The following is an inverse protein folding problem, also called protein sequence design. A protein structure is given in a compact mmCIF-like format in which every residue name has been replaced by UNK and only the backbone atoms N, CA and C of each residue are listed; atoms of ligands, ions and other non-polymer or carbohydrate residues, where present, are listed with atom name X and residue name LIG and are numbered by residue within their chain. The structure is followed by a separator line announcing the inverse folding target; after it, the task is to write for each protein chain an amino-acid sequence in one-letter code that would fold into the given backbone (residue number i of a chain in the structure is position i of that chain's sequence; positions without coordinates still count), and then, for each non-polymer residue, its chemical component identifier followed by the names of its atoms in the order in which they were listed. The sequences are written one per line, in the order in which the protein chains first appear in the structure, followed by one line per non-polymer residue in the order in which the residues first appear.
data_IF_872119464911
#
_entry.id   IF_872119464911
#
_cell.length_a   1.000
_cell.length_b   1.000
_cell.length_c   1.000
_cell.angle_alpha   90.00
_cell.angle_beta   90.00
_cell.angle_gamma   90.00
#
_symmetry.space_group_name_H-M   'P 1'
#
loop_
_entity.id
_entity.type
_entity.pdbx_description
1 polymer ?
#
# COMPACT_ATOMS: atom_id res chain seq x y z
N UNK A 1 12.20 -0.63 -11.11
CA UNK A 1 11.23 0.04 -9.86
C UNK A 1 11.53 1.30 -9.24
N UNK A 2 11.23 2.68 -9.58
CA UNK A 2 12.26 3.68 -9.09
C UNK A 2 12.65 3.37 -6.97
N UNK A 3 11.93 2.37 -6.46
CA UNK A 3 12.08 2.56 -4.86
C UNK A 3 12.95 1.20 -5.02
N UNK A 4 13.72 0.31 -5.86
CA UNK A 4 14.28 -1.12 -6.08
C UNK A 4 13.38 -2.12 -4.55
N UNK A 5 12.34 -2.19 -5.13
CA UNK A 5 11.78 -2.67 -3.91
C UNK A 5 11.52 -2.40 -2.22
N UNK A 6 11.93 -0.77 -2.16
CA UNK A 6 11.90 -0.23 -0.90
C UNK A 6 13.25 -0.11 -0.26
N UNK A 7 14.24 -0.81 -0.86
CA UNK A 7 15.96 -0.47 -0.85
C UNK A 7 16.40 0.96 -0.79
N UNK A 8 15.60 1.60 -2.34
CA UNK A 8 16.30 2.86 -1.95
C UNK A 8 15.88 3.62 -0.76
N UNK A 9 14.39 3.24 -0.30
CA UNK A 9 13.75 4.25 0.49
C UNK A 9 14.15 4.08 2.12
N UNK A 10 14.98 3.07 2.36
CA UNK A 10 15.34 2.37 3.60
C UNK A 10 17.49 3.00 3.61
N UNK A 11 17.58 2.67 2.54
CA UNK A 11 19.29 3.62 1.94
C UNK A 11 18.90 5.01 2.59
N UNK A 12 17.89 5.95 2.11
CA UNK A 12 17.61 7.05 2.07
C UNK A 12 17.76 7.49 3.72
N UNK A 13 16.53 6.81 4.47
CA UNK A 13 16.12 7.29 5.93
C UNK A 13 16.95 6.56 6.87
N UNK A 14 18.17 5.94 6.89
CA UNK A 14 19.12 5.33 7.50
C UNK A 14 20.57 6.06 7.34
N UNK A 15 20.20 7.18 6.15
CA UNK A 15 21.74 7.96 5.77
C UNK A 15 23.19 7.41 5.32
N UNK A 16 22.34 5.74 4.83
CA UNK A 16 23.96 5.34 3.88
C UNK A 16 23.40 4.39 2.85
N UNK A 17 23.72 3.79 2.11
CA UNK A 17 24.01 2.65 1.52
C UNK A 17 23.45 1.15 2.22
N UNK A 18 22.12 0.78 2.30
CA UNK A 18 21.59 -0.79 2.68
C UNK A 18 23.10 -1.68 2.22
N UNK A 19 23.70 -2.68 3.02
CA UNK A 19 24.38 -3.66 2.90
C UNK A 19 23.77 -5.17 3.41
N UNK A 20 22.89 -5.43 2.71
CA UNK A 20 22.50 -6.81 3.15
C UNK A 20 23.40 -8.35 3.95
N UNK A 21 24.01 -7.86 3.89
CA UNK A 21 25.25 -9.06 5.20
C UNK A 21 25.74 -7.68 6.10
N UNK A 22 25.43 -7.22 6.40
CA UNK A 22 25.97 -6.18 7.82
C UNK A 22 24.54 -5.98 8.58
N UNK A 23 24.83 -6.03 9.92
CA UNK A 23 24.53 -5.96 10.88
C UNK A 23 24.47 -4.35 10.90
N UNK A 24 23.54 -3.26 11.09
CA UNK A 24 23.53 -1.95 12.06
C UNK A 24 23.09 -1.47 13.44
N UNK A 25 22.93 -0.48 14.14
CA UNK A 25 22.44 -0.09 14.80
C UNK A 25 20.95 0.59 14.72
N UNK A 26 19.75 0.29 15.47
CA UNK A 26 18.22 0.27 15.76
C UNK A 26 18.62 2.01 15.34
N UNK A 27 17.82 2.18 14.31
CA UNK A 27 17.78 4.20 14.46
C UNK A 27 16.34 4.50 15.49
N UNK A 28 15.76 3.72 16.20
CA UNK A 28 14.56 3.84 16.90
C UNK A 28 14.89 4.14 18.24
N UNK A 29 15.75 3.52 18.69
CA UNK A 29 16.62 3.31 19.93
C UNK A 29 17.76 3.69 20.34
N UNK A 30 18.44 3.70 21.35
CA UNK A 30 19.46 3.67 21.73
C UNK A 30 20.14 2.25 21.35
N UNK A 31 20.83 1.70 20.76
CA UNK A 31 20.89 0.26 20.95
C UNK A 31 22.10 0.06 20.93
N UNK A 32 23.24 -0.66 21.86
CA UNK A 32 24.83 -0.53 22.27
C UNK A 32 25.32 -1.65 20.92
N UNK A 33 24.48 -2.65 20.32
CA UNK A 33 24.89 -3.77 19.68
C UNK A 33 23.99 -3.29 18.21
N UNK A 34 25.31 -3.84 17.11
CA UNK A 34 24.36 -3.67 16.00
C UNK A 34 23.87 -4.81 15.95
N UNK A 35 22.02 -4.89 16.12
CA UNK A 35 21.36 -5.71 15.64
C UNK A 35 20.10 -5.68 14.39
N UNK A 36 20.06 -4.99 13.91
CA UNK A 36 19.57 -4.48 12.87
C UNK A 36 19.72 -5.12 11.47
N UNK A 37 18.88 -5.32 10.20
CA UNK A 37 19.31 -6.00 9.44
C UNK A 37 18.10 -5.57 8.17
N UNK A 38 18.59 -5.48 7.29
CA UNK A 38 17.92 -5.25 5.66
C UNK A 38 17.31 -6.52 5.37
N UNK A 39 16.39 -7.33 4.78
CA UNK A 39 16.79 -8.83 3.71
C UNK A 39 15.72 -8.39 2.77
N UNK A 40 15.72 -9.31 1.94
CA UNK A 40 15.28 -9.33 1.13
C UNK A 40 13.77 -10.48 1.09
N UNK A 41 12.63 -10.17 1.61
CA UNK A 41 11.34 -11.53 1.10
C UNK A 41 11.21 -11.63 0.23
N UNK A 42 10.86 -12.96 -0.71
CA UNK A 42 10.56 -13.32 -1.97
C UNK A 42 9.48 -13.54 -2.13
N UNK A 43 8.39 -13.72 -1.11
CA UNK A 43 7.37 -13.90 -0.67
C UNK A 43 6.56 -12.48 -1.46
N UNK A 44 6.90 -11.13 -0.97
CA UNK A 44 6.18 -10.01 -0.87
C UNK A 44 6.96 -8.99 -2.33
N UNK A 45 8.17 -9.81 -2.57
CA UNK A 45 9.44 -9.41 -3.57
C UNK A 45 10.09 -7.94 -2.92
N UNK A 46 9.98 -7.74 -2.03
CA UNK A 46 10.09 -6.26 -1.32
C UNK A 46 11.17 -6.62 -0.05
N UNK A 47 11.98 -5.37 0.26
CA UNK A 47 12.69 -5.41 1.23
C UNK A 47 12.50 -5.52 2.33
N UNK A 48 12.72 -5.52 3.73
CA UNK A 48 12.16 -5.64 4.89
C UNK A 48 13.07 -5.54 5.58
N UNK A 49 13.58 -4.40 7.21
CA UNK A 49 13.83 -4.59 8.37
C UNK A 49 13.61 -5.31 9.06
N UNK A 50 14.30 -5.58 9.68
CA UNK A 50 14.39 -6.61 11.57
C UNK A 50 15.19 -6.12 12.41
N UNK A 51 14.67 -6.23 13.45
CA UNK A 51 15.91 -6.13 14.58
C UNK A 51 15.90 -7.06 15.27
N UNK A 52 16.80 -7.92 15.61
CA UNK A 52 16.40 -9.19 16.42
C UNK A 52 17.12 -8.58 17.96
N UNK A 53 17.24 -7.26 18.50
CA UNK A 53 17.61 -6.61 19.74
C UNK A 53 15.84 -6.35 20.22
N UNK A 54 14.97 -6.06 19.34
CA UNK A 54 13.47 -6.01 20.02
C UNK A 54 12.55 -6.31 18.48
N UNK A 55 11.95 -7.60 18.39
CA UNK A 55 11.17 -7.83 16.99
C UNK A 55 10.37 -7.10 16.90
N UNK A 56 9.67 -6.38 18.10
CA UNK A 56 8.83 -5.29 17.66
C UNK A 56 8.85 -4.83 16.72
N UNK A 57 9.81 -4.62 16.10
CA UNK A 57 10.76 -2.99 15.13
C UNK A 57 10.97 -4.06 14.26
N UNK A 58 9.78 -4.60 13.12
CA UNK A 58 9.88 -4.82 11.89
C UNK A 58 8.76 -4.75 11.23
N UNK A 59 9.29 -5.18 9.92
CA UNK A 59 8.12 -4.23 8.93
C UNK A 59 8.83 -4.10 7.43
N UNK A 60 8.46 -3.65 6.62
CA UNK A 60 8.41 -2.99 5.37
C UNK A 60 8.72 -1.57 5.23
N UNK A 61 9.05 -1.04 4.37
CA UNK A 61 9.51 0.44 4.02
C UNK A 61 8.58 1.39 4.59
N UNK A 62 7.10 1.33 4.37
CA UNK A 62 6.25 1.79 4.62
C UNK A 62 6.14 2.13 6.17
N UNK A 63 6.05 0.99 6.44
CA UNK A 63 6.32 0.58 8.29
C UNK A 63 7.33 1.30 8.73
N UNK A 64 8.54 1.40 8.18
CA UNK A 64 9.78 1.97 8.78
C UNK A 64 9.45 3.36 9.00
N UNK A 65 9.35 4.43 7.36
CA UNK A 65 8.88 5.21 7.63
C UNK A 65 7.94 6.07 8.41
N UNK A 66 6.60 4.95 8.90
CA UNK A 66 5.83 5.79 9.24
C UNK A 66 6.12 5.60 11.03
N UNK A 67 7.31 4.47 11.59
CA UNK A 67 7.58 4.33 13.02
C UNK A 67 8.72 6.10 13.01
N UNK A 68 9.91 5.78 11.94
CA UNK A 68 10.61 6.91 12.25
C UNK A 68 9.77 7.95 12.25
N UNK A 69 8.67 8.61 11.57
CA UNK A 69 7.80 9.63 11.51
C UNK A 69 6.75 9.84 12.78
N UNK A 70 6.85 8.75 13.09
CA UNK A 70 5.62 8.50 13.90
C UNK A 70 4.04 8.77 13.33
N UNK A 71 4.05 8.39 12.16
CA UNK A 71 2.82 8.77 11.39
C UNK A 71 2.23 7.33 11.67
N UNK A 72 0.65 7.62 12.08
CA UNK A 72 -0.02 6.03 11.82
C UNK A 72 -0.17 5.46 10.50
N UNK A 73 0.38 4.26 10.54
CA UNK A 73 0.48 2.92 9.37
C UNK A 73 -1.02 3.17 8.51
N UNK A 74 -1.97 2.81 9.51
CA UNK A 74 -3.42 2.31 9.31
C UNK A 74 -3.91 3.70 8.58
N UNK A 75 -4.15 4.86 9.33
CA UNK A 75 -4.89 5.54 8.96
C UNK A 75 -4.66 6.95 8.35
N UNK A 76 -2.78 6.93 7.99
CA UNK A 76 -2.32 7.90 7.26
C UNK A 76 -1.06 7.47 6.67
N UNK A 77 -1.82 6.86 5.71
CA UNK A 77 -1.25 5.76 4.55
C UNK A 77 -0.75 6.45 3.38
N UNK A 78 -1.73 7.85 3.10
CA UNK A 78 -1.23 8.61 2.49
C UNK A 78 0.03 9.79 2.40
N UNK A 79 -0.38 9.76 3.47
CA UNK A 79 0.97 10.86 4.28
C UNK A 79 2.17 10.44 3.70
N UNK A 80 2.41 8.77 4.01
CA UNK A 80 3.32 7.96 4.47
C UNK A 80 3.70 7.90 2.66
N UNK A 81 3.09 7.96 1.73
CA UNK A 81 3.53 7.91 0.37
C UNK A 81 3.72 9.68 -0.06
N UNK A 82 3.21 10.45 0.23
CA UNK A 82 3.48 11.74 0.37
C UNK A 82 5.28 11.98 0.84
N UNK A 83 5.05 11.83 1.85
CA UNK A 83 6.78 11.90 2.61
C UNK A 83 7.76 11.34 2.16
N UNK A 84 7.89 10.12 1.41
CA UNK A 84 8.82 9.18 0.93
C UNK A 84 8.89 9.94 -0.68
N UNK A 85 7.80 10.25 -1.09
CA UNK A 85 7.76 10.69 -2.39
C UNK A 85 8.69 12.01 -2.89
N UNK A 86 7.98 12.89 -1.11
CA UNK A 86 8.84 14.23 -1.33
C UNK A 86 10.49 14.31 -1.14
N UNK A 87 10.55 13.34 0.34
CA UNK A 87 11.77 13.37 0.79
C UNK A 87 12.98 12.35 -0.19
N UNK A 88 12.81 11.41 -1.12
CA UNK A 88 13.02 10.59 -1.88
C UNK A 88 13.20 11.64 -3.39
N UNK A 89 12.83 12.83 -3.54
CA UNK A 89 12.69 13.93 -4.64
C UNK A 89 12.20 13.22 -5.71
N UNK A 90 10.83 12.10 -5.93
CA UNK A 90 10.23 11.62 -6.83
C UNK A 90 9.32 12.22 -7.50
N UNK A 91 9.45 13.23 -7.28
CA UNK A 91 7.98 14.18 -7.87
C UNK A 91 8.09 14.26 -9.44
N UNK A 92 9.33 14.02 -10.01
CA UNK A 92 10.08 14.36 -11.41
C UNK A 92 9.46 13.20 -12.41
N UNK A 93 9.62 12.04 -11.59
CA UNK A 93 9.04 11.10 -12.47
C UNK A 93 7.55 10.75 -12.37
N UNK A 94 6.45 11.67 -11.50
CA UNK A 94 5.01 11.80 -12.06
C UNK A 94 4.62 12.65 -12.59
N UNK A 95 5.48 13.65 -13.10
CA UNK A 95 5.03 14.91 -13.73
C UNK A 95 4.96 15.04 -15.24
N UNK A 96 5.02 14.18 -16.10
CA UNK A 96 5.59 14.22 -17.70
C UNK A 96 4.87 12.64 -18.45
N UNK A 97 3.52 11.90 -17.76
CA UNK A 97 3.21 11.07 -18.87
C UNK A 97 1.58 11.83 -18.22
N UNK A 98 1.01 11.95 -19.68
CA UNK A 98 -0.56 11.63 -19.56
C UNK A 98 -0.34 10.00 -19.29
N UNK A 99 -0.98 9.35 -18.31
CA UNK A 99 -1.71 8.27 -18.23
C UNK A 99 -2.40 7.48 -19.37
N UNK A 100 -1.50 7.23 -20.12
CA UNK A 100 -2.23 6.77 -21.67
C UNK A 100 -2.76 5.41 -20.25
N UNK A 101 -3.87 4.79 -20.43
CA UNK A 101 -4.51 3.80 -19.88
C UNK A 101 -3.69 2.76 -20.66
N UNK A 102 -2.90 1.84 -18.99
CA UNK A 102 -2.29 0.60 -19.78
C UNK A 102 -3.06 -0.56 -20.18
N UNK A 103 -3.36 -1.10 -21.19
CA UNK A 103 -3.75 -2.44 -21.53
C UNK A 103 -3.36 -3.15 -20.22
N UNK A 104 -4.68 -3.51 -19.37
CA UNK A 104 -4.50 -3.71 -18.26
C UNK A 104 -3.30 -5.20 -18.40
N UNK A 105 -2.39 -4.79 -17.53
CA UNK A 105 -1.90 -5.77 -17.45
C UNK A 105 -2.22 -6.99 -16.61
N UNK A 106 -2.34 -7.84 -17.17
CA UNK A 106 -2.53 -9.07 -16.42
C UNK A 106 -1.97 -9.24 -15.05
N UNK A 107 -2.59 -8.85 -14.04
CA UNK A 107 -2.34 -9.01 -12.47
C UNK A 107 -2.20 -10.76 -12.41
N UNK A 108 -1.15 -11.44 -12.91
CA UNK A 108 -1.10 -12.50 -12.45
C UNK A 108 -1.38 -13.21 -10.79
N UNK A 109 -2.87 -12.88 -10.04
CA UNK A 109 -1.97 -13.33 -8.63
C UNK A 109 -1.80 -14.68 -8.61
N UNK A 110 -1.14 -14.52 -7.37
CA UNK A 110 -0.33 -15.71 -6.96
C UNK A 110 -1.29 -16.62 -6.81
N UNK A 111 -1.49 -17.58 -7.50
CA UNK A 111 -2.30 -18.84 -7.32
C UNK A 111 -1.43 -19.60 -6.37
N UNK A 112 -2.35 -19.32 -4.82
CA UNK A 112 -2.33 -20.33 -4.15
C UNK A 112 -3.02 -20.12 -2.94
N UNK A 113 -4.79 -20.12 -3.46
CA UNK A 113 -5.70 -20.65 -2.57
C UNK A 113 -6.09 -21.87 -3.65
N UNK A 114 -6.90 -22.76 -3.54
CA UNK A 114 -7.54 -24.04 -4.28
C UNK A 114 -8.65 -23.10 -4.97
N UNK A 115 -9.21 -23.44 -6.24
CA UNK A 115 -9.71 -22.84 -7.45
C UNK A 115 -11.05 -23.32 -6.54
N UNK A 116 -11.35 -24.38 -5.73
CA UNK A 116 -12.86 -24.97 -5.30
C UNK A 116 -12.90 -23.81 -4.16
N UNK A 117 -11.91 -23.66 -3.28
CA UNK A 117 -12.73 -22.26 -2.11
C UNK A 117 -13.61 -21.02 -2.46
N UNK A 118 -12.64 -20.80 -3.79
CA UNK A 118 -13.17 -18.94 -4.20
C UNK A 118 -14.25 -19.50 -4.86
N UNK A 119 -14.23 -20.55 -6.03
CA UNK A 119 -15.83 -21.13 -6.47
C UNK A 119 -16.97 -21.27 -5.63
N UNK A 120 -16.70 -22.08 -4.51
CA UNK A 120 -17.75 -22.16 -3.30
C UNK A 120 -18.20 -20.94 -2.60
N UNK A 121 -17.07 -20.12 -2.21
CA UNK A 121 -17.52 -18.50 -1.84
C UNK A 121 -18.11 -17.42 -2.52
N UNK A 122 -17.99 -17.60 -3.67
CA UNK A 122 -18.72 -17.18 -5.01
C UNK A 122 -19.87 -17.49 -5.01
N UNK A 123 -20.49 -18.84 -4.87
CA UNK A 123 -21.51 -19.49 -5.14
C UNK A 123 -22.12 -19.12 -3.82
N UNK A 124 -21.79 -19.13 -2.89
CA UNK A 124 -22.69 -19.22 -1.71
C UNK A 124 -22.73 -17.05 -1.30
N UNK A 125 -22.19 -16.60 -1.82
CA UNK A 125 -22.37 -14.88 -2.54
C UNK A 125 -23.27 -14.64 -3.49
N UNK A 126 -23.59 -15.21 -4.44
CA UNK A 126 -24.28 -15.63 -5.33
C UNK A 126 -26.02 -15.70 -5.19
N UNK A 127 -26.02 -16.77 -4.37
CA UNK A 127 -27.38 -17.35 -3.29
C UNK A 127 -28.16 -16.27 -2.54
N UNK A 128 -27.14 -15.40 -1.85
CA UNK A 128 -27.97 -14.48 -1.15
C UNK A 128 -28.53 -12.95 -1.78
N UNK A 129 -30.05 -13.17 -1.51
CA UNK A 129 -30.76 -11.94 -2.24
C UNK A 129 -31.04 -11.06 -1.41
N UNK A 130 -30.09 -9.94 -2.25
CA UNK A 130 -30.20 -8.51 -1.67
C UNK A 130 -31.32 -7.51 -2.37
N UNK A 131 -31.32 -6.53 -1.63
CA UNK A 131 -32.06 -5.64 -2.44
C UNK A 131 -31.11 -4.38 -1.89
N UNK A 132 -31.09 -3.51 -3.14
CA UNK A 132 -29.98 -2.35 -3.16
C UNK A 132 -31.28 -1.13 -3.71
N UNK A 133 -30.94 0.28 -2.84
CA UNK A 133 -31.56 1.12 -3.35
C UNK A 133 -30.19 2.25 -3.89
N UNK A 134 -30.34 2.49 -5.17
CA UNK A 134 -28.92 3.31 -5.51
C UNK A 134 -29.45 4.41 -5.90
N UNK A 135 -28.47 5.98 -5.09
CA UNK A 135 -28.52 6.94 -5.59
C UNK A 135 -27.39 7.33 -6.45
N UNK A 136 -27.92 8.54 -7.06
CA UNK A 136 -26.98 9.09 -8.01
C UNK A 136 -26.15 10.05 -6.93
N UNK A 137 -24.58 10.06 -8.06
CA UNK A 137 -23.83 11.29 -6.82
C UNK A 137 -24.13 12.27 -6.79
N UNK A 138 -24.07 12.92 -5.50
CA UNK A 138 -24.31 14.75 -5.43
C UNK A 138 -23.05 15.21 -5.20
N UNK A 139 -22.72 16.34 -5.28
CA UNK A 139 -21.33 17.49 -5.22
C UNK A 139 -20.54 16.83 -3.87
N UNK A 140 -21.50 16.70 -2.98
CA UNK A 140 -20.97 16.76 -1.35
C UNK A 140 -20.30 15.06 -1.66
N UNK A 141 -20.85 14.01 -2.15
CA UNK A 141 -19.93 12.75 -2.28
C UNK A 141 -19.19 12.43 -3.69
N UNK A 142 -19.15 13.82 -4.45
CA UNK A 142 -18.27 13.57 -5.75
C UNK A 142 -16.61 14.50 -5.07
N UNK A 143 -16.99 15.20 -3.78
CA UNK A 143 -16.04 16.56 -3.37
C UNK A 143 -15.23 15.30 -2.44
N UNK A 144 -16.12 13.75 -1.99
CA UNK A 144 -15.23 13.20 -1.08
C UNK A 144 -14.45 12.32 -1.43
N UNK A 145 -14.77 12.12 -2.65
CA UNK A 145 -13.90 10.84 -3.55
C UNK A 145 -12.56 11.77 -4.13
N UNK A 146 -13.41 13.17 -4.94
CA UNK A 146 -12.15 14.15 -5.26
C UNK A 146 -10.94 14.53 -4.54
N UNK A 147 -11.07 14.33 -2.89
CA UNK A 147 -10.27 14.38 -2.04
C UNK A 147 -8.85 13.73 -2.13
N UNK A 148 -9.29 12.35 -2.58
CA UNK A 148 -8.58 11.21 -2.65
C UNK A 148 -8.31 11.00 -4.32
N UNK A 149 -8.13 12.13 -4.96
CA UNK A 149 -7.79 11.74 -6.31
C UNK A 149 -8.78 10.84 -7.46
N UNK A 150 -9.85 10.94 -6.76
CA UNK A 150 -10.39 10.21 -7.42
C UNK A 150 -11.95 11.10 -8.45
N UNK A 151 -11.89 10.81 -9.67
CA UNK A 151 -13.06 11.50 -9.98
C UNK A 151 -13.86 10.87 -10.51
N UNK A 152 -15.48 11.91 -11.05
CA UNK A 152 -16.38 11.04 -11.69
C UNK A 152 -16.33 9.90 -12.65
N UNK A 153 -15.14 10.37 -13.86
CA UNK A 153 -14.83 9.42 -14.58
C UNK A 153 -14.56 7.96 -14.49
N UNK A 154 -13.54 7.71 -13.31
CA UNK A 154 -13.12 7.01 -12.73
C UNK A 154 -13.97 6.04 -11.49
N UNK A 155 -15.13 6.87 -11.15
CA UNK A 155 -16.08 6.07 -10.20
C UNK A 155 -17.25 5.51 -11.06
N UNK A 156 -17.37 6.01 -12.58
CA UNK A 156 -17.98 5.52 -13.86
C UNK A 156 -17.68 4.51 -14.14
N UNK A 157 -15.72 4.44 -14.81
CA UNK A 157 -15.38 3.40 -15.04
C UNK A 157 -15.30 1.94 -14.45
N UNK A 158 -15.19 2.31 -12.79
CA UNK A 158 -15.05 0.98 -12.45
C UNK A 158 -16.61 0.78 -11.88
N UNK A 159 -17.66 1.28 -12.13
CA UNK A 159 -19.24 0.97 -11.89
C UNK A 159 -19.81 1.18 -10.44
N UNK A 160 -19.20 1.98 -10.05
CA UNK A 160 -19.14 2.38 -8.25
C UNK A 160 -20.65 3.46 -8.03
N UNK A 161 -21.08 2.84 -7.46
CA UNK A 161 -22.61 3.40 -7.12
C UNK A 161 -22.88 3.33 -5.62
N UNK A 162 -23.68 4.81 -5.53
CA UNK A 162 -23.92 5.31 -4.07
C UNK A 162 -25.16 4.68 -3.74
N UNK A 163 -25.31 4.28 -2.73
CA UNK A 163 -26.08 3.16 -2.06
C UNK A 163 -27.27 4.05 -0.71
N UNK A 164 -28.11 4.46 -1.25
CA UNK A 164 -28.90 4.88 -0.13
C UNK A 164 -29.59 3.88 1.31
N UNK A 165 -29.74 2.48 1.10
CA UNK A 165 -30.32 1.08 1.77
C UNK A 165 -29.55 0.33 1.21
N UNK A 166 -29.40 -1.08 1.71
CA UNK A 166 -28.66 -2.34 1.53
C UNK A 166 -29.72 -3.20 2.46
N UNK A 167 -30.03 -4.29 2.17
CA UNK A 167 -30.56 -4.89 2.74
C UNK A 167 -30.45 -6.73 2.46
N UNK A 168 -29.81 -7.72 3.38
CA UNK A 168 -29.62 -8.94 2.76
C UNK A 168 -30.88 -9.46 3.62
N UNK A 169 -31.71 -10.43 2.58
CA UNK A 169 -32.49 -11.20 2.48
C UNK A 169 -32.48 -12.16 3.18
#
# INVERSE_FOLDING_TARGET
ALTQGGRNVFSHYLGFEVNLHKNFRSPFYEDKRASCHIYYDRKSSSYKFYDHGDASYSGDCFWFVATLKGINLKLEFSQILQTIVQDLGLYAFFKDEPVAPDPVSKFSRPTHHSESRIAQERQEREERPYTMDVLPFNDDLLNYWAHYGIFEDTLRHFKVRSLKRYESI
#
